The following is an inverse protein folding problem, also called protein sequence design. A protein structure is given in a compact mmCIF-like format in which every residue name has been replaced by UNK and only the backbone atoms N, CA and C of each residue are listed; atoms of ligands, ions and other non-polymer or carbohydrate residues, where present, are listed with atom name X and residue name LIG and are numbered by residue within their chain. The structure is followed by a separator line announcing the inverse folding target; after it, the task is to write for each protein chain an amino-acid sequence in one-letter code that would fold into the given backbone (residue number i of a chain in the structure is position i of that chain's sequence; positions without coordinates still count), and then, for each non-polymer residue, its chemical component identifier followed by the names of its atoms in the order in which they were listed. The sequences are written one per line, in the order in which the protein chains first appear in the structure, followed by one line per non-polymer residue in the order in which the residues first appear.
data_IF_723951276049
#
_entry.id   IF_723951276049
#
_cell.length_a   1.000
_cell.length_b   1.000
_cell.length_c   1.000
_cell.angle_alpha   90.00
_cell.angle_beta   90.00
_cell.angle_gamma   90.00
#
_symmetry.space_group_name_H-M   'P 1'
#
loop_
_entity.id
_entity.type
_entity.pdbx_description
1 polymer ?
#
# COMPACT_ATOMS: atom_id res chain seq x y z
N UNK A 1 -1.00 0.54 6.60
CA UNK A 1 0.05 1.43 7.12
C UNK A 1 1.38 0.17 6.57
N UNK A 2 1.93 0.84 5.50
CA UNK A 2 3.45 -0.42 5.71
C UNK A 2 4.41 -0.10 6.63
N UNK A 3 4.93 -0.98 6.60
CA UNK A 3 5.62 -1.02 8.02
C UNK A 3 7.11 -1.10 7.29
N UNK A 4 7.89 0.11 7.46
CA UNK A 4 9.15 0.00 6.79
C UNK A 4 10.09 -0.07 7.76
N UNK A 5 10.78 -1.38 7.65
CA UNK A 5 12.33 -1.95 8.42
C UNK A 5 13.14 -1.06 7.79
N UNK A 6 14.06 -0.82 9.46
CA UNK A 6 15.63 -0.25 9.26
C UNK A 6 17.10 -1.12 8.60
N UNK A 7 16.31 -1.83 8.48
CA UNK A 7 17.51 -2.71 7.37
C UNK A 7 16.83 -4.28 6.55
N UNK A 8 17.28 -4.83 4.91
CA UNK A 8 16.59 -5.77 4.47
C UNK A 8 16.62 -6.72 5.24
N UNK A 9 17.40 -7.55 6.23
CA UNK A 9 17.10 -8.60 6.85
C UNK A 9 15.82 -8.92 7.86
N UNK A 10 15.41 -7.40 8.63
CA UNK A 10 14.16 -7.38 9.20
C UNK A 10 13.12 -7.53 8.52
N UNK A 11 12.88 -7.21 7.23
CA UNK A 11 12.18 -6.99 6.46
C UNK A 11 11.98 -8.69 5.28
N UNK A 12 12.77 -9.77 6.06
CA UNK A 12 12.76 -10.77 4.88
C UNK A 12 11.52 -11.49 5.21
N UNK A 13 10.99 -11.53 6.31
CA UNK A 13 9.47 -12.20 6.48
C UNK A 13 8.17 -11.11 6.53
N UNK A 14 8.46 -9.97 5.75
CA UNK A 14 7.16 -9.06 5.47
C UNK A 14 6.36 -9.59 4.04
N UNK A 15 5.37 -9.48 4.53
CA UNK A 15 4.30 -9.61 3.03
C UNK A 15 4.71 -8.86 2.25
N UNK A 16 4.83 -9.16 0.87
CA UNK A 16 5.16 -8.64 -0.56
C UNK A 16 3.96 -7.88 -1.20
N UNK A 17 4.31 -6.79 -1.58
CA UNK A 17 3.39 -5.81 -2.78
C UNK A 17 3.57 -6.00 -3.96
N UNK A 18 2.40 -6.67 -5.01
CA UNK A 18 2.90 -6.96 -6.10
C UNK A 18 2.31 -5.38 -7.00
N UNK A 19 2.95 -4.52 -7.61
CA UNK A 19 2.65 -3.34 -8.59
C UNK A 19 2.14 -4.26 -10.24
N UNK A 20 1.44 -3.63 -10.07
CA UNK A 20 1.44 -4.27 -12.04
C UNK A 20 1.17 -3.00 -13.07
N UNK A 21 1.99 -2.74 -13.70
CA UNK A 21 1.30 -2.16 -14.68
C UNK A 21 1.71 -2.35 -16.54
N UNK A 22 -0.28 -2.14 -16.57
CA UNK A 22 -0.16 -3.22 -17.26
C UNK A 22 0.18 -2.50 -18.91
N UNK A 23 0.60 -2.99 -20.32
CA UNK A 23 1.01 -2.49 -21.67
C UNK A 23 -0.58 -2.27 -22.13
N UNK A 24 -0.42 -2.23 -23.44
CA UNK A 24 -1.38 -1.31 -24.27
C UNK A 24 -2.29 -2.76 -24.50
N UNK A 25 -1.84 -3.67 -24.58
CA UNK A 25 -2.41 -5.41 -24.80
C UNK A 25 -3.15 -5.49 -23.25
N UNK A 26 -2.62 -4.61 -22.33
CA UNK A 26 -3.49 -4.86 -20.96
C UNK A 26 -3.58 -6.01 -20.57
N UNK A 27 -1.98 -6.41 -20.86
CA UNK A 27 -1.14 -7.47 -20.19
C UNK A 27 -0.21 -6.97 -18.86
N UNK A 28 0.26 -8.00 -18.13
CA UNK A 28 0.92 -7.61 -17.68
C UNK A 28 2.56 -9.19 -17.19
N UNK A 29 3.41 -9.18 -17.06
CA UNK A 29 4.15 -10.20 -16.65
C UNK A 29 5.49 -9.77 -16.03
N UNK A 30 5.81 -10.65 -14.64
CA UNK A 30 7.05 -10.22 -14.15
C UNK A 30 7.81 -11.23 -13.49
N UNK A 31 8.62 -11.58 -12.78
CA UNK A 31 8.81 -12.22 -12.12
C UNK A 31 9.77 -11.81 -10.70
N UNK A 32 9.36 -12.83 -9.46
CA UNK A 32 9.93 -12.89 -8.28
C UNK A 32 10.70 -13.74 -7.54
N UNK A 33 11.82 -13.24 -7.96
CA UNK A 33 13.24 -14.48 -7.11
C UNK A 33 13.29 -13.87 -5.61
N UNK A 34 13.38 -15.31 -4.91
CA UNK A 34 13.57 -14.74 -3.06
C UNK A 34 14.46 -15.96 -2.90
N UNK A 35 15.51 -15.74 -2.32
CA UNK A 35 16.47 -16.75 -1.40
C UNK A 35 16.67 -16.11 -0.13
N UNK A 36 17.59 -16.48 0.60
CA UNK A 36 18.35 -16.14 1.97
C UNK A 36 18.70 -14.52 1.81
N UNK A 37 19.61 -14.87 0.48
CA UNK A 37 20.60 -13.34 0.09
C UNK A 37 22.12 -13.29 0.84
N UNK A 38 22.19 -14.39 1.83
CA UNK A 38 23.50 -14.41 2.46
C UNK A 38 24.01 -15.48 2.23
N UNK A 39 24.16 -16.36 1.82
CA UNK A 39 24.49 -18.02 1.93
C UNK A 39 24.35 -18.58 0.13
N UNK A 40 25.33 -18.84 -0.38
CA UNK A 40 25.07 -19.39 -1.79
C UNK A 40 23.93 -20.80 -2.12
N UNK A 41 23.15 -20.97 -1.33
CA UNK A 41 21.87 -21.91 -0.94
C UNK A 41 20.91 -22.38 -2.06
N UNK A 42 21.18 -21.11 -2.51
CA UNK A 42 20.35 -21.35 -4.29
C UNK A 42 20.94 -21.96 -5.19
N UNK A 43 22.53 -22.55 -5.19
CA UNK A 43 22.94 -23.59 -6.03
C UNK A 43 22.77 -24.69 -5.74
N UNK A 44 21.80 -24.77 -4.03
CA UNK A 44 21.26 -26.00 -4.09
C UNK A 44 19.67 -26.37 -3.73
N UNK A 45 19.15 -25.06 -4.66
CA UNK A 45 17.88 -25.35 -5.42
C UNK A 45 16.88 -24.55 -4.00
N UNK A 46 17.74 -24.25 -2.99
CA UNK A 46 16.71 -23.72 -1.68
C UNK A 46 16.79 -22.01 -2.39
N UNK A 47 15.39 -21.62 -3.38
CA UNK A 47 15.29 -20.48 -3.47
C UNK A 47 13.55 -20.56 -4.12
N UNK A 48 13.25 -19.27 -4.00
CA UNK A 48 12.00 -19.14 -4.76
C UNK A 48 12.25 -18.25 -6.35
N UNK A 49 11.51 -19.19 -7.38
CA UNK A 49 11.35 -17.98 -8.40
C UNK A 49 10.26 -18.60 -8.60
N UNK A 50 9.63 -16.99 -9.50
CA UNK A 50 7.94 -17.26 -9.57
C UNK A 50 7.64 -16.25 -10.63
N UNK A 51 7.60 -16.82 -12.01
CA UNK A 51 6.40 -16.03 -12.78
C UNK A 51 5.28 -16.12 -12.37
N UNK A 52 5.08 -14.47 -12.64
CA UNK A 52 3.45 -13.95 -12.38
C UNK A 52 2.82 -13.46 -13.52
N UNK A 53 1.97 -13.81 -14.03
CA UNK A 53 0.83 -13.41 -15.54
C UNK A 53 -0.39 -12.72 -15.08
N UNK A 54 -0.24 -11.35 -15.50
CA UNK A 54 -1.69 -10.66 -15.19
C UNK A 54 -2.05 -10.16 -16.86
N UNK A 55 -3.61 -10.31 -16.84
CA UNK A 55 -4.34 -10.19 -17.82
C UNK A 55 -5.36 -9.38 -17.46
N UNK A 56 -5.85 -8.41 -17.77
CA UNK A 56 -7.24 -7.70 -17.95
C UNK A 56 -7.98 -8.25 -18.35
N UNK A 57 -9.42 -8.87 -17.74
CA UNK A 57 -10.05 -9.24 -18.32
C UNK A 57 -11.66 -7.75 -18.27
N UNK A 58 -12.51 -8.12 -18.83
CA UNK A 58 -13.92 -7.41 -19.01
C UNK A 58 -13.68 -6.23 -17.60
N UNK A 59 -14.03 -5.34 -17.59
CA UNK A 59 -14.60 -3.95 -16.80
C UNK A 59 -13.19 -3.72 -15.77
N UNK A 60 -13.71 -4.45 -14.32
CA UNK A 60 -12.52 -3.99 -13.19
C UNK A 60 -12.25 -5.63 -12.70
N UNK A 61 -12.40 -6.60 -13.23
CA UNK A 61 -11.71 -8.13 -13.38
C UNK A 61 -10.25 -8.23 -14.15
N UNK A 62 -9.53 -8.97 -12.99
CA UNK A 62 -8.04 -9.19 -13.50
C UNK A 62 -8.00 -10.69 -13.40
N UNK A 63 -7.66 -11.88 -14.46
CA UNK A 63 -7.03 -12.97 -13.92
C UNK A 63 -5.56 -13.06 -13.71
N UNK A 64 -5.02 -13.50 -12.58
CA UNK A 64 -3.34 -13.79 -12.50
C UNK A 64 -3.32 -15.30 -12.77
N UNK A 65 -2.14 -15.41 -13.31
CA UNK A 65 -1.83 -16.77 -13.40
C UNK A 65 -0.65 -17.05 -13.19
N UNK A 66 -0.38 -18.28 -12.03
CA UNK A 66 1.13 -18.47 -11.14
C UNK A 66 0.75 -19.76 -11.08
N UNK A 67 2.18 -20.63 -11.71
CA UNK A 67 2.05 -22.25 -11.33
C UNK A 67 1.85 -22.50 -10.52
N UNK A 68 1.34 -24.05 -10.24
CA UNK A 68 0.35 -24.01 -8.83
C UNK A 68 1.21 -24.99 -7.23
N UNK A 69 2.44 -24.89 -7.41
CA UNK A 69 3.35 -25.06 -6.19
C UNK A 69 4.12 -24.33 -6.12
N UNK A 70 3.01 -22.93 -4.82
CA UNK A 70 3.46 -21.66 -3.78
C UNK A 70 4.06 -22.52 -2.52
N UNK A 71 3.07 -23.23 -2.11
CA UNK A 71 3.15 -23.46 -0.93
C UNK A 71 4.33 -24.35 -0.54
N UNK A 72 4.64 -25.06 -1.09
CA UNK A 72 5.79 -26.40 -1.26
C UNK A 72 7.38 -25.22 -1.60
N UNK A 73 7.06 -24.36 -1.95
CA UNK A 73 8.29 -23.46 -2.43
C UNK A 73 8.40 -22.27 -1.43
N UNK A 74 7.34 -22.15 -0.61
CA UNK A 74 7.97 -20.99 0.53
C UNK A 74 8.22 -21.91 1.50
N UNK A 75 7.87 -23.03 2.12
CA UNK A 75 8.54 -23.75 3.24
C UNK A 75 10.06 -24.18 2.82
N UNK A 76 10.15 -23.87 1.78
CA UNK A 76 11.69 -24.15 1.35
C UNK A 76 12.64 -23.17 1.37
N UNK A 77 12.03 -21.94 1.41
CA UNK A 77 12.86 -20.45 1.57
C UNK A 77 12.83 -20.56 3.24
N UNK A 78 12.26 -21.00 4.20
CA UNK A 78 12.13 -20.87 5.27
C UNK A 78 10.80 -19.90 5.68
N UNK A 79 9.83 -19.54 4.69
CA UNK A 79 8.36 -18.90 4.79
C UNK A 79 7.27 -19.69 5.38
N UNK A 80 7.26 -19.93 6.76
CA UNK A 80 5.95 -20.77 6.99
C UNK A 80 4.75 -20.01 6.79
N UNK A 81 3.73 -20.72 5.86
CA UNK A 81 2.48 -20.41 5.87
C UNK A 81 1.35 -21.04 6.70
N UNK A 82 1.07 -19.75 7.71
CA UNK A 82 -0.09 -20.43 8.38
C UNK A 82 -1.32 -20.41 7.53
N UNK A 83 -1.41 -21.84 8.08
CA UNK A 83 -2.83 -21.88 7.16
C UNK A 83 -4.07 -21.62 8.68
N UNK A 84 -4.45 -19.90 8.48
CA UNK A 84 -5.42 -19.32 8.59
C UNK A 84 -6.52 -20.58 8.47
N UNK A 85 -7.31 -21.04 9.06
CA UNK A 85 -8.89 -21.24 8.90
C UNK A 85 -9.79 -20.18 8.69
N UNK A 86 -9.55 -20.72 7.53
CA UNK A 86 -10.48 -19.49 5.89
C UNK A 86 -11.86 -19.10 6.85
N UNK A 87 -12.31 -17.95 7.51
CA UNK A 87 -13.53 -17.77 7.67
C UNK A 87 -13.29 -16.00 8.78
N UNK A 88 -12.42 -16.09 9.44
CA UNK A 88 -12.87 -14.75 10.42
C UNK A 88 -11.82 -13.93 10.22
N UNK A 89 -10.20 -14.16 10.00
CA UNK A 89 -9.26 -13.15 10.19
C UNK A 89 -9.09 -12.70 8.90
N UNK A 90 -9.55 -12.85 7.54
CA UNK A 90 -9.08 -11.95 6.33
C UNK A 90 -10.24 -10.78 6.77
N UNK A 91 -11.46 -11.53 6.95
CA UNK A 91 -12.37 -10.18 7.28
C UNK A 91 -12.09 -9.24 8.06
N UNK A 92 -11.61 -9.51 9.48
CA UNK A 92 -11.48 -9.04 10.52
C UNK A 92 -10.00 -7.63 9.95
N UNK A 93 -8.78 -8.05 9.07
CA UNK A 93 -7.71 -7.28 8.54
C UNK A 93 -8.66 -6.00 7.50
N UNK A 94 -9.78 -6.83 6.54
CA UNK A 94 -10.12 -6.05 5.89
C UNK A 94 -11.21 -4.86 6.41
N UNK A 95 -11.61 -5.42 7.40
CA UNK A 95 -12.72 -4.73 7.71
C UNK A 95 -12.15 -3.27 8.70
N UNK A 96 -10.94 -3.92 9.65
CA UNK A 96 -9.76 -2.77 10.24
C UNK A 96 -9.36 -1.75 9.15
N UNK A 97 -8.56 -2.51 7.68
CA UNK A 97 -8.19 -1.51 6.87
C UNK A 97 -9.74 -0.93 6.52
N UNK A 98 -10.33 -0.70 6.17
CA UNK A 98 -11.53 0.21 5.86
C UNK A 98 -11.86 1.38 6.65
N UNK A 99 -11.76 0.48 7.63
CA UNK A 99 -11.75 1.84 8.75
C UNK A 99 -11.01 2.93 9.04
N UNK A 100 -9.88 2.12 8.88
CA UNK A 100 -7.97 3.41 8.37
C UNK A 100 -8.76 4.39 7.78
N UNK A 101 -9.19 3.23 6.36
CA UNK A 101 -9.32 4.46 5.40
C UNK A 101 -10.39 5.79 5.79
N UNK A 102 -11.13 5.36 6.44
CA UNK A 102 -12.49 5.85 6.48
C UNK A 102 -11.91 7.23 7.36
N UNK A 103 -11.04 6.82 8.61
CA UNK A 103 -10.86 7.95 9.40
C UNK A 103 -9.60 9.30 8.98
N UNK A 104 -8.98 8.20 7.92
CA UNK A 104 -8.09 9.17 7.35
C UNK A 104 -9.07 9.96 6.33
N UNK A 105 -9.58 9.56 5.42
CA UNK A 105 -11.00 10.49 4.66
C UNK A 105 -11.43 11.54 5.79
N UNK A 106 -12.24 10.59 6.75
CA UNK A 106 -12.60 12.01 7.86
C UNK A 106 -11.64 13.07 8.57
N UNK A 107 -10.58 12.80 8.65
CA UNK A 107 -9.23 13.56 9.02
C UNK A 107 -8.67 15.07 8.05
N UNK A 108 -8.75 14.18 6.65
CA UNK A 108 -8.52 15.26 5.66
C UNK A 108 -9.94 16.06 5.26
N UNK A 109 -11.17 15.83 5.68
CA UNK A 109 -11.96 16.38 5.45
C UNK A 109 -12.25 17.47 5.98
N UNK A 110 -11.73 17.02 7.72
CA UNK A 110 -11.71 18.12 8.83
C UNK A 110 -10.07 19.01 8.52
N UNK A 111 -9.58 18.80 8.31
CA UNK A 111 -8.20 19.60 8.23
C UNK A 111 -8.54 20.91 6.88
N UNK A 112 -9.61 20.10 5.69
CA UNK A 112 -9.66 20.98 4.62
C UNK A 112 -10.49 22.04 5.14
N UNK A 113 -11.72 21.94 5.95
CA UNK A 113 -12.63 22.78 6.64
C UNK A 113 -11.69 23.73 7.88
N UNK A 114 -11.03 23.21 8.23
CA UNK A 114 -9.74 24.26 8.87
C UNK A 114 -9.67 25.24 8.40
N UNK A 115 -8.74 24.65 7.53
CA UNK A 115 -8.01 25.61 6.37
C UNK A 115 -8.94 27.03 5.85
N UNK A 116 -10.35 26.21 5.34
CA UNK A 116 -11.40 26.90 4.54
C UNK A 116 -11.59 28.72 5.68
N UNK A 117 -12.04 27.44 6.90
CA UNK A 117 -12.23 28.41 8.50
C UNK A 117 -11.28 29.80 8.45
N UNK A 118 -9.76 29.61 8.40
CA UNK A 118 -8.98 30.23 8.89
C UNK A 118 -8.23 31.14 7.60
N UNK A 119 -9.02 30.32 6.29
CA UNK A 119 -9.13 31.34 4.84
C UNK A 119 -9.96 32.25 5.31
N UNK A 120 -10.82 32.40 6.37
CA UNK A 120 -12.23 32.98 5.77
C UNK A 120 -11.96 34.17 6.85
N UNK A 121 -11.26 33.93 7.74
CA UNK A 121 -10.71 35.12 9.57
C UNK A 121 -9.51 35.47 8.52
N UNK A 122 -8.84 35.19 7.88
CA UNK A 122 -7.28 35.80 7.41
C UNK A 122 -7.96 36.79 6.13
N UNK A 123 -8.86 36.29 5.55
CA UNK A 123 -9.75 37.81 4.69
C UNK A 123 -10.72 37.98 5.11
N UNK A 124 -11.19 38.38 6.31
CA UNK A 124 -11.95 39.05 7.35
C UNK A 124 -10.69 40.44 8.36
N UNK A 125 -9.96 39.93 8.69
CA UNK A 125 -8.71 40.48 9.25
C UNK A 125 -7.76 41.01 8.37
N UNK A 126 -7.63 40.71 6.87
CA UNK A 126 -6.64 41.32 6.58
C UNK A 126 -7.08 41.32 5.06
N UNK A 127 -8.60 41.55 4.50
CA UNK A 127 -9.28 41.37 3.60
C UNK A 127 -9.16 42.65 3.07
N UNK A 128 -9.23 43.04 2.08
CA UNK A 128 -8.95 44.82 1.16
C UNK A 128 -9.31 45.72 1.77
N UNK A 129 -10.18 45.74 2.90
CA UNK A 129 -10.83 46.81 3.45
C UNK A 129 -10.25 47.14 5.04
N UNK A 130 -8.83 46.04 5.07
CA UNK A 130 -7.84 46.86 6.31
C UNK A 130 -6.83 47.84 5.48
N UNK A 131 -7.11 48.71 4.74
CA UNK A 131 -6.74 50.31 4.78
C UNK A 131 -7.94 50.94 5.13
N UNK A 132 -7.69 51.30 6.48
CA UNK A 132 -8.55 52.35 6.80
C UNK A 132 -8.77 53.03 7.94
N UNK A 133 -8.46 52.13 8.87
CA UNK A 133 -8.33 52.09 10.49
C UNK A 133 -7.07 52.34 11.19
N UNK A 134 -6.10 53.66 10.07
CA UNK A 134 -4.91 54.11 10.94
C UNK A 134 -5.23 55.24 10.30
N UNK A 135 -5.17 56.59 11.42
CA UNK A 135 -5.70 57.61 11.42
C UNK A 135 -6.83 58.29 11.92
N UNK A 136 -7.62 58.05 13.55
CA UNK A 136 -7.75 59.21 14.22
C UNK A 136 -7.24 59.11 15.33
N UNK A 137 -5.88 59.90 15.19
CA UNK A 137 -5.54 60.50 16.60
C UNK A 137 -5.23 61.73 16.14
N UNK A 138 -5.83 62.63 16.07
CA UNK A 138 -5.63 63.95 16.56
C UNK A 138 -6.66 64.63 17.69
#
# INVERSE_FOLDING_TARGET
MVSLRRAAPLALKDPITLVVALSNDRSASGTLYLDNGELFNHNKGEFLYKPFYFKKEHGQSFTMSSSEVFADALEKVGVSLEKSSAGDSYRAHVVKAKAAHQDAENSVTNAQTKIKESNSNLSKDWGPEWEYKKLDCL
#
